data_IF_645405071215
#
_entry.id   IF_645405071215
#
_cell.length_a   1.000
_cell.length_b   1.000
_cell.length_c   1.000
_cell.angle_alpha   90.00
_cell.angle_beta   90.00
_cell.angle_gamma   90.00
#
_symmetry.space_group_name_H-M   'P 1'
#
loop_
_entity.id
_entity.type
_entity.pdbx_description
1 polymer ?
#
# COMPACT_ATOMS: atom_id res chain seq x y z
N UNK A 1 -0.39 -9.19 -15.46
CA UNK A 1 -0.59 -10.68 -16.14
C UNK A 1 -1.02 -11.54 -14.92
N UNK A 2 -2.87 -11.27 -14.85
CA UNK A 2 -3.74 -12.29 -14.05
C UNK A 2 -3.64 -13.80 -14.67
N UNK A 3 -3.62 -14.21 -14.04
CA UNK A 3 -4.31 -15.85 -14.60
C UNK A 3 -5.60 -16.17 -15.12
N UNK A 4 -7.05 -15.40 -14.67
CA UNK A 4 -7.87 -15.07 -15.09
C UNK A 4 -8.54 -13.49 -14.84
N UNK A 5 -8.58 -12.74 -15.93
CA UNK A 5 -8.10 -10.92 -16.00
C UNK A 5 -9.61 -10.77 -16.01
N UNK A 6 -10.68 -11.91 -17.03
CA UNK A 6 -11.73 -11.46 -16.16
C UNK A 6 -12.59 -11.38 -15.01
N UNK A 7 -12.67 -12.23 -14.44
CA UNK A 7 -12.68 -12.49 -13.55
C UNK A 7 -12.22 -11.50 -12.24
N UNK A 8 -11.15 -11.06 -12.34
CA UNK A 8 -10.50 -10.02 -12.11
C UNK A 8 -11.01 -8.88 -12.15
N UNK A 9 -11.38 -8.99 -13.26
CA UNK A 9 -12.40 -7.56 -13.92
C UNK A 9 -13.77 -7.38 -12.86
N UNK A 10 -14.48 -8.71 -12.85
CA UNK A 10 -15.97 -8.62 -12.44
C UNK A 10 -15.51 -8.20 -10.68
N UNK A 11 -14.56 -8.88 -10.39
CA UNK A 11 -14.62 -8.47 -8.53
C UNK A 11 -13.93 -6.97 -8.47
N UNK A 12 -13.23 -5.98 -9.68
CA UNK A 12 -13.26 -5.03 -9.52
C UNK A 12 -14.57 -4.27 -9.89
N UNK A 13 -15.43 -4.06 -10.84
CA UNK A 13 -16.41 -3.53 -11.11
C UNK A 13 -17.75 -3.59 -10.14
N UNK A 14 -17.67 -4.72 -9.60
CA UNK A 14 -18.77 -4.86 -8.41
C UNK A 14 -18.69 -4.08 -7.58
N UNK A 15 -17.58 -3.34 -7.38
CA UNK A 15 -17.69 -2.70 -6.36
C UNK A 15 -17.03 -0.99 -6.87
N UNK A 16 -16.52 -0.51 -8.10
CA UNK A 16 -15.95 0.24 -8.71
C UNK A 16 -17.17 0.08 -10.21
N UNK A 17 -18.07 0.03 -10.07
CA UNK A 17 -18.60 0.04 -11.45
C UNK A 17 -18.62 0.84 -12.97
N UNK A 18 -18.36 2.25 -12.40
CA UNK A 18 -18.11 3.24 -13.50
C UNK A 18 -16.73 3.13 -14.31
N UNK A 19 -16.77 3.58 -15.61
CA UNK A 19 -15.74 3.35 -16.25
C UNK A 19 -14.82 4.13 -16.26
N UNK A 20 -15.31 5.28 -15.19
CA UNK A 20 -13.82 6.21 -15.00
C UNK A 20 -12.94 5.43 -13.95
N UNK A 21 -13.43 3.97 -13.53
CA UNK A 21 -12.50 3.58 -12.29
C UNK A 21 -11.37 2.36 -13.51
N UNK A 22 -11.77 2.28 -14.25
CA UNK A 22 -10.92 1.52 -15.35
C UNK A 22 -9.59 1.78 -15.49
N UNK A 23 -9.78 3.08 -15.12
CA UNK A 23 -8.46 4.22 -15.48
C UNK A 23 -7.70 4.92 -14.42
N UNK A 24 -8.38 4.45 -13.35
CA UNK A 24 -8.12 5.09 -11.89
C UNK A 24 -6.84 4.79 -11.55
N UNK A 25 -5.82 5.07 -10.91
CA UNK A 25 -5.11 5.05 -10.36
C UNK A 25 -5.06 4.50 -9.10
N UNK A 26 -5.59 3.96 -8.74
CA UNK A 26 -6.58 2.66 -7.26
C UNK A 26 -7.34 2.00 -7.49
N UNK A 27 -7.12 0.73 -7.04
CA UNK A 27 -8.18 -0.31 -6.50
C UNK A 27 -9.16 -0.01 -5.23
N UNK A 28 -10.40 -1.35 -5.58
CA UNK A 28 -10.85 -1.18 -4.44
C UNK A 28 -10.61 -1.10 -2.85
N UNK A 29 -9.95 -1.99 -2.97
CA UNK A 29 -9.36 -2.49 -1.79
C UNK A 29 -9.35 -0.78 -0.64
N UNK A 30 -8.42 -0.33 -1.37
CA UNK A 30 -7.60 1.30 -0.52
C UNK A 30 -7.95 2.39 -0.74
N UNK A 31 -9.14 2.72 -1.95
CA UNK A 31 -9.54 3.86 -2.46
C UNK A 31 -8.26 4.84 -2.44
N UNK A 32 -9.09 6.11 -2.93
CA UNK A 32 -8.16 7.26 -4.17
C UNK A 32 -7.41 8.15 -2.60
N UNK A 33 -7.46 8.07 -1.55
CA UNK A 33 -6.84 8.92 -0.50
C UNK A 33 -5.75 7.95 0.23
N UNK A 34 -6.03 6.88 0.14
CA UNK A 34 -4.80 5.73 1.46
C UNK A 34 -4.64 4.34 0.11
N UNK A 35 -4.38 4.87 -1.17
CA UNK A 35 -3.51 3.87 -1.84
C UNK A 35 -2.25 4.03 -1.32
N UNK A 36 -1.58 2.94 -1.36
CA UNK A 36 -0.19 2.77 -0.67
C UNK A 36 0.93 2.71 -1.76
N UNK A 37 0.03 2.34 -3.40
CA UNK A 37 1.22 2.53 -4.48
C UNK A 37 0.93 4.20 -4.87
N UNK A 38 -0.13 4.52 -4.45
CA UNK A 38 0.47 6.24 -4.86
C UNK A 38 1.31 7.31 -3.47
N UNK A 39 0.55 6.69 -2.37
CA UNK A 39 1.96 7.09 -1.02
C UNK A 39 3.45 6.64 -1.74
N UNK A 40 4.13 8.10 -1.70
CA UNK A 40 5.90 7.61 -1.75
C UNK A 40 6.22 7.64 -0.29
N UNK A 41 7.26 6.85 0.02
CA UNK A 41 7.99 7.24 1.19
C UNK A 41 9.28 7.79 0.56
N UNK A 42 9.19 9.14 1.21
CA UNK A 42 10.68 10.17 1.25
C UNK A 42 11.99 9.25 2.22
N UNK A 43 13.17 9.76 1.67
CA UNK A 43 14.27 9.18 2.44
C UNK A 43 14.61 9.70 3.71
N UNK A 44 14.06 11.31 3.99
CA UNK A 44 13.79 11.36 5.36
C UNK A 44 12.93 10.37 6.34
N UNK A 45 11.85 10.31 6.29
CA UNK A 45 10.91 8.79 6.71
C UNK A 45 11.59 7.61 6.73
N UNK A 46 12.09 7.41 6.00
CA UNK A 46 13.32 6.07 5.82
C UNK A 46 13.92 5.94 7.04
N UNK A 47 15.05 7.05 7.02
CA UNK A 47 15.73 7.62 8.12
C UNK A 47 15.31 7.68 9.10
N UNK A 48 14.50 8.26 10.22
CA UNK A 48 13.60 8.36 11.11
C UNK A 48 13.17 7.12 11.32
N UNK A 49 12.85 5.82 10.31
CA UNK A 49 11.80 4.90 11.02
C UNK A 49 13.18 3.76 11.06
N UNK A 50 14.39 4.02 10.51
CA UNK A 50 15.92 3.23 10.81
C UNK A 50 16.67 3.75 12.41
N UNK A 51 16.11 4.95 12.43
CA UNK A 51 16.95 5.18 14.14
C UNK A 51 16.21 4.39 15.27
N UNK A 52 14.36 4.58 14.88
CA UNK A 52 13.94 4.21 15.68
C UNK A 52 14.22 2.34 16.25
N UNK A 53 14.21 1.82 14.63
CA UNK A 53 14.67 0.44 14.66
C UNK A 53 15.74 0.05 15.63
N UNK A 54 16.85 0.99 15.54
CA UNK A 54 18.17 1.17 15.92
C UNK A 54 17.75 1.45 17.36
N UNK A 55 17.20 2.49 18.08
CA UNK A 55 16.84 2.44 18.90
C UNK A 55 16.11 1.27 19.79
N UNK A 56 14.77 0.87 19.45
CA UNK A 56 14.43 -0.52 20.19
C UNK A 56 15.40 -1.71 19.87
N UNK A 57 16.00 -1.97 19.34
CA UNK A 57 16.97 -3.03 19.18
C UNK A 57 18.30 -2.42 20.41
N UNK A 58 18.39 -1.69 20.46
CA UNK A 58 19.39 -1.24 21.32
C UNK A 58 18.62 -1.92 22.84
N UNK A 59 17.00 -1.21 23.13
CA UNK A 59 16.39 -1.47 24.01
C UNK A 59 16.37 -2.99 24.56
N UNK A 60 15.88 -3.53 23.58
CA UNK A 60 15.70 -4.89 23.54
C UNK A 60 16.81 -6.07 23.75
N UNK A 61 17.85 -5.73 23.18
CA UNK A 61 19.19 -6.57 23.56
C UNK A 61 19.50 -5.89 24.96
N UNK A 62 19.34 -4.59 25.43
CA UNK A 62 19.56 -4.55 27.02
C UNK A 62 18.90 -4.85 27.64
N UNK A 63 17.64 -5.76 27.55
CA UNK A 63 16.83 -6.03 28.69
C UNK A 63 16.42 -7.48 28.41
N UNK A 64 17.39 -8.43 28.03
CA UNK A 64 17.70 -9.36 28.62
C UNK A 64 18.71 -9.85 29.03
#
# INVERSE_FOLDING_TARGET
LSLDPDRAREYHDETLPADIYKTAEFCSMCRPKFCPMQTKVDADALTELEKFLQQDSRETVSAS
#
